data_IF_303906816818
#
_entry.id   IF_303906816818
#
_cell.length_a   1.000
_cell.length_b   1.000
_cell.length_c   1.000
_cell.angle_alpha   90.00
_cell.angle_beta   90.00
_cell.angle_gamma   90.00
#
_symmetry.space_group_name_H-M   'P 1'
#
loop_
_entity.id
_entity.type
_entity.pdbx_description
1 polymer ?
#
# COMPACT_ATOMS: atom_id res chain seq x y z
N UNK A 1 -9.43 -17.04 6.93
CA UNK A 1 -9.12 -16.42 7.83
C UNK A 1 -8.86 -15.22 7.07
N UNK A 2 -9.44 -13.68 8.20
CA UNK A 2 -9.43 -12.48 7.53
C UNK A 2 -8.21 -11.27 7.92
N UNK A 3 -7.54 -11.53 9.29
CA UNK A 3 -6.86 -10.94 10.11
C UNK A 3 -5.66 -11.32 10.26
N UNK A 4 -5.05 -12.66 9.38
CA UNK A 4 -3.92 -13.18 9.88
C UNK A 4 -3.97 -13.52 11.40
N UNK A 5 -4.55 -13.66 12.59
CA UNK A 5 -4.85 -13.85 13.80
C UNK A 5 -5.08 -14.83 14.33
N UNK A 6 -5.33 -15.32 15.71
CA UNK A 6 -5.69 -16.57 16.04
C UNK A 6 -7.09 -16.51 16.17
N UNK A 7 -8.09 -17.13 16.07
CA UNK A 7 -9.48 -16.89 16.61
C UNK A 7 -9.29 -17.18 18.26
N UNK A 8 -8.94 -17.26 19.02
CA UNK A 8 -8.97 -17.25 20.53
C UNK A 8 -8.22 -16.09 20.99
N UNK A 9 -7.75 -15.14 20.06
CA UNK A 9 -7.04 -13.95 20.23
C UNK A 9 -8.33 -13.09 19.42
N UNK A 10 -8.71 -13.02 18.94
CA UNK A 10 -9.14 -11.78 17.68
C UNK A 10 -10.29 -11.31 18.88
N UNK A 11 -10.60 -10.10 19.08
CA UNK A 11 -11.40 -9.27 19.72
C UNK A 11 -13.05 -9.78 19.29
N UNK A 12 -14.08 -9.29 19.47
CA UNK A 12 -15.09 -9.46 19.63
C UNK A 12 -15.73 -8.61 18.57
N UNK A 13 -15.38 -7.94 18.22
CA UNK A 13 -15.36 -6.55 17.14
C UNK A 13 -15.69 -7.62 15.42
N UNK A 14 -14.62 -8.45 15.56
CA UNK A 14 -14.54 -9.21 13.91
C UNK A 14 -15.06 -9.99 13.84
N UNK A 15 -16.21 -10.57 15.09
CA UNK A 15 -17.91 -11.05 14.62
C UNK A 15 -18.53 -10.42 13.44
N UNK A 16 -17.94 -9.09 13.58
CA UNK A 16 -18.90 -8.03 12.71
C UNK A 16 -18.59 -8.56 11.09
N UNK A 17 -17.99 -9.27 10.87
CA UNK A 17 -17.27 -9.38 9.40
C UNK A 17 -18.10 -11.07 8.83
N UNK A 18 -18.76 -11.50 9.83
CA UNK A 18 -19.61 -12.76 9.96
C UNK A 18 -21.00 -12.16 9.11
N UNK A 19 -21.34 -11.11 10.32
CA UNK A 19 -22.24 -10.12 10.40
C UNK A 19 -22.28 -9.69 8.66
N UNK A 20 -21.42 -8.91 8.46
CA UNK A 20 -21.63 -8.75 6.84
C UNK A 20 -21.89 -8.98 5.60
N UNK A 21 -21.60 -10.39 5.90
CA UNK A 21 -21.23 -11.63 4.80
C UNK A 21 -22.78 -12.16 4.57
N UNK A 22 -23.24 -12.45 5.93
CA UNK A 22 -24.31 -12.60 6.08
C UNK A 22 -25.67 -12.01 5.50
N UNK A 23 -25.60 -10.43 6.05
CA UNK A 23 -26.53 -9.70 5.54
C UNK A 23 -26.36 -9.26 4.09
N UNK A 24 -25.29 -8.81 3.58
CA UNK A 24 -24.64 -8.22 2.24
C UNK A 24 -24.19 -9.31 1.31
N UNK A 25 -23.93 -10.39 1.81
CA UNK A 25 -23.75 -11.37 0.90
C UNK A 25 -22.14 -11.58 0.42
N UNK A 26 -21.58 -12.45 -0.13
CA UNK A 26 -20.15 -12.89 -0.71
C UNK A 26 -20.38 -12.71 -2.18
N UNK A 27 -19.66 -12.24 -2.80
CA UNK A 27 -19.60 -11.47 -3.85
C UNK A 27 -18.55 -12.19 -5.02
N UNK A 28 -18.49 -12.60 -6.45
CA UNK A 28 -17.56 -13.64 -7.09
C UNK A 28 -17.34 -12.10 -8.14
N UNK A 29 -15.37 -12.32 -8.10
CA UNK A 29 -15.76 -11.22 -9.91
C UNK A 29 -16.11 -12.14 -10.51
N UNK A 30 -16.41 -12.17 -11.64
CA UNK A 30 -16.39 -13.23 -13.09
C UNK A 30 -14.92 -13.14 -13.69
N UNK A 31 -14.30 -14.19 -13.74
CA UNK A 31 -13.28 -14.42 -14.33
C UNK A 31 -11.52 -13.72 -13.21
N UNK A 32 -12.05 -14.02 -11.66
CA UNK A 32 -11.50 -13.78 -10.75
C UNK A 32 -11.09 -12.40 -9.98
N UNK A 33 -10.73 -12.38 -9.11
CA UNK A 33 -10.58 -10.86 -8.33
C UNK A 33 -8.96 -10.05 -9.13
N UNK A 34 -8.35 -10.75 -9.99
CA UNK A 34 -7.48 -9.91 -10.59
C UNK A 34 -7.94 -8.92 -11.69
N UNK A 35 -9.48 -9.08 -12.14
CA UNK A 35 -10.42 -8.26 -12.67
C UNK A 35 -10.86 -7.24 -12.25
N UNK A 36 -10.97 -7.11 -11.03
CA UNK A 36 -11.27 -5.61 -10.18
C UNK A 36 -9.79 -5.00 -10.26
N UNK A 37 -8.13 -5.32 -10.49
CA UNK A 37 -7.26 -4.36 -10.11
C UNK A 37 -7.23 -4.06 -12.24
N UNK A 38 -7.51 -4.93 -12.85
CA UNK A 38 -7.94 -4.61 -14.24
C UNK A 38 -8.46 -3.04 -14.45
N UNK A 39 -10.08 -3.61 -14.02
CA UNK A 39 -10.63 -2.93 -13.80
C UNK A 39 -10.59 -1.23 -13.56
N UNK A 40 -9.91 -1.26 -12.81
CA UNK A 40 -9.44 0.11 -11.56
C UNK A 40 -8.30 0.52 -12.32
N UNK A 41 -7.42 -0.17 -12.92
CA UNK A 41 -6.89 0.07 -13.87
C UNK A 41 -7.02 0.90 -15.36
N UNK A 42 -8.00 0.89 -15.69
CA UNK A 42 -8.42 1.15 -16.71
C UNK A 42 -9.62 2.71 -16.73
N UNK A 43 -10.01 2.46 -15.11
CA UNK A 43 -10.97 3.79 -15.05
C UNK A 43 -9.08 4.92 -14.31
N UNK A 44 -8.54 4.23 -14.35
CA UNK A 44 -7.19 5.56 -13.60
C UNK A 44 -6.91 5.81 -15.53
N UNK A 45 -6.60 5.17 -16.06
CA UNK A 45 -6.00 5.64 -17.47
C UNK A 45 -7.36 6.64 -18.21
N UNK A 46 -8.60 6.16 -18.11
CA UNK A 46 -9.89 7.25 -18.67
C UNK A 46 -9.57 8.45 -17.88
N UNK A 47 -9.43 8.74 -17.02
CA UNK A 47 -9.25 9.85 -16.34
C UNK A 47 -7.36 10.73 -16.27
N UNK A 48 -7.20 10.17 -16.81
CA UNK A 48 -5.69 10.50 -17.40
C UNK A 48 -4.38 10.34 -16.94
N UNK A 49 -4.75 9.54 -15.78
CA UNK A 49 -3.36 8.63 -15.16
C UNK A 49 -2.55 7.88 -16.13
N UNK A 50 -1.53 7.45 -15.01
CA UNK A 50 -0.74 6.83 -15.91
C UNK A 50 0.05 5.74 -14.56
N UNK A 51 0.16 4.50 -15.41
CA UNK A 51 0.46 3.41 -14.40
C UNK A 51 1.80 2.66 -15.04
N UNK A 52 2.60 2.74 -14.26
CA UNK A 52 4.43 1.85 -14.65
C UNK A 52 4.57 1.36 -13.73
N UNK A 53 4.41 -0.33 -14.05
CA UNK A 53 5.08 -1.42 -13.79
C UNK A 53 6.37 -1.67 -14.08
N UNK A 54 6.63 -2.73 -13.47
CA UNK A 54 8.14 -3.24 -13.08
C UNK A 54 9.09 -1.56 -13.53
N UNK A 55 8.46 -0.83 -12.86
CA UNK A 55 9.53 0.78 -12.34
C UNK A 55 9.58 0.80 -10.90
N UNK A 56 10.44 0.14 -10.44
CA UNK A 56 10.69 0.03 -8.62
C UNK A 56 11.33 1.61 -8.63
N UNK A 57 10.48 2.29 -7.38
CA UNK A 57 10.93 3.31 -6.63
C UNK A 57 12.29 3.19 -5.81
N UNK A 58 12.90 4.02 -5.94
CA UNK A 58 14.61 3.57 -5.01
C UNK A 58 14.29 4.51 -4.04
N UNK A 59 13.92 5.77 -4.09
CA UNK A 59 14.00 7.02 -3.01
C UNK A 59 12.87 7.48 -2.78
N UNK A 60 12.35 8.25 -1.84
CA UNK A 60 10.98 9.79 -2.10
C UNK A 60 12.25 11.03 -1.99
N UNK A 61 11.71 11.76 -2.77
CA UNK A 61 12.50 13.33 -2.24
C UNK A 61 11.88 14.14 -1.46
N UNK A 62 12.68 14.37 -0.70
CA UNK A 62 12.07 15.31 1.10
C UNK A 62 12.82 16.28 0.84
N UNK A 63 12.51 17.35 1.09
CA UNK A 63 13.07 18.82 1.78
C UNK A 63 12.22 19.56 3.37
N UNK A 64 13.27 19.28 4.49
CA UNK A 64 12.61 19.34 5.75
C UNK A 64 11.32 18.15 5.68
N UNK A 65 10.55 18.43 6.15
CA UNK A 65 9.32 17.54 6.39
C UNK A 65 7.83 17.54 5.01
N UNK A 66 8.59 17.75 3.74
CA UNK A 66 7.94 18.19 2.94
C UNK A 66 8.92 17.14 1.85
N UNK A 67 7.72 15.96 0.95
CA UNK A 67 7.99 15.65 -0.05
C UNK A 67 7.80 16.30 -1.08
N UNK A 68 8.17 16.13 -2.61
CA UNK A 68 8.31 16.38 -3.55
C UNK A 68 8.55 15.72 -4.66
N UNK A 69 8.85 14.43 -4.53
CA UNK A 69 8.86 13.58 -5.97
C UNK A 69 9.50 12.16 -5.27
N UNK A 70 10.26 12.01 -6.41
CA UNK A 70 10.33 10.53 -6.47
C UNK A 70 11.76 10.28 -7.24
N UNK A 71 12.99 8.70 -6.68
CA UNK A 71 13.70 8.47 -7.77
C UNK A 71 13.52 7.12 -8.09
N UNK A 72 13.63 6.45 -8.96
CA UNK A 72 13.30 5.40 -9.76
C UNK A 72 15.01 4.64 -9.81
N UNK A 73 14.30 3.29 -9.54
CA UNK A 73 15.95 2.64 -9.76
C UNK A 73 17.02 2.93 -11.01
N UNK A 74 16.53 2.77 -11.76
CA UNK A 74 17.25 3.73 -12.75
C UNK A 74 17.79 5.20 -13.23
N UNK A 75 17.55 5.88 -11.72
CA UNK A 75 18.28 6.94 -11.64
C UNK A 75 17.28 8.40 -12.04
N UNK A 76 16.47 8.04 -12.47
CA UNK A 76 14.94 9.05 -13.58
C UNK A 76 14.35 9.54 -12.20
N UNK A 77 14.41 11.00 -11.86
CA UNK A 77 13.34 11.76 -10.78
C UNK A 77 11.90 12.22 -11.57
N UNK A 78 11.09 11.96 -10.92
CA UNK A 78 9.88 12.25 -10.88
C UNK A 78 9.27 12.95 -10.00
N UNK A 79 9.28 14.57 -10.09
CA UNK A 79 8.69 14.94 -9.25
C UNK A 79 7.13 15.09 -9.27
N UNK A 80 6.92 15.86 -7.89
CA UNK A 80 5.25 15.84 -7.55
C UNK A 80 5.30 16.21 -6.17
N UNK A 81 3.88 16.91 -6.37
CA UNK A 81 3.26 17.91 -4.88
C UNK A 81 3.25 17.29 -3.68
N UNK A 82 2.94 16.04 -4.06
CA UNK A 82 2.27 15.02 -3.12
C UNK A 82 2.64 13.72 -3.80
N UNK A 83 2.60 12.72 -2.69
CA UNK A 83 3.54 11.22 -2.83
C UNK A 83 2.60 10.47 -1.47
N UNK A 84 1.74 9.52 -2.33
CA UNK A 84 1.18 8.40 -1.47
C UNK A 84 1.92 7.55 -1.23
N UNK A 85 1.90 6.66 -0.78
CA UNK A 85 2.63 5.51 -0.40
C UNK A 85 1.82 4.34 0.02
N UNK A 86 1.29 3.27 -0.46
CA UNK A 86 1.04 2.40 -0.76
C UNK A 86 1.62 0.82 -0.53
N UNK A 87 2.79 0.58 -0.11
CA UNK A 87 4.08 -0.63 -0.23
C UNK A 87 3.76 -0.78 1.56
N UNK A 88 4.37 -1.58 1.91
CA UNK A 88 4.42 -2.12 3.00
C UNK A 88 5.02 -0.85 4.57
N UNK A 89 4.71 -0.28 5.29
CA UNK A 89 5.11 0.74 6.25
C UNK A 89 6.67 0.20 6.28
N UNK A 90 7.02 -0.61 7.45
CA UNK A 90 8.21 -1.05 7.52
C UNK A 90 9.35 -0.46 6.19
N UNK A 91 9.24 -1.41 5.36
CA UNK A 91 9.72 -1.09 3.55
C UNK A 91 10.01 -0.34 3.19
N UNK A 92 8.77 0.47 3.07
CA UNK A 92 8.67 2.17 2.97
C UNK A 92 9.59 3.15 3.95
N UNK A 93 9.58 2.68 5.36
CA UNK A 93 10.80 3.62 6.16
C UNK A 93 11.76 3.11 5.67
N UNK A 94 12.53 1.61 5.91
CA UNK A 94 13.61 1.67 5.56
C UNK A 94 14.17 1.92 4.90
N UNK A 95 13.41 1.88 3.44
CA UNK A 95 13.66 1.53 2.07
C UNK A 95 13.73 3.01 1.18
N UNK A 96 12.83 3.84 1.45
CA UNK A 96 12.07 4.95 0.66
C UNK A 96 12.53 5.95 1.46
N UNK A 97 12.64 6.68 2.68
CA UNK A 97 12.73 7.56 3.50
C UNK A 97 14.20 7.65 4.24
N UNK A 98 15.01 6.71 4.28
CA UNK A 98 16.52 6.56 5.00
C UNK A 98 16.94 7.22 6.24
N UNK A 99 15.41 7.59 6.60
CA UNK A 99 15.08 8.22 7.85
C UNK A 99 15.26 7.28 9.23
N UNK A 100 17.12 7.37 9.88
CA UNK A 100 17.00 6.32 10.54
C UNK A 100 16.99 6.81 12.01
N UNK A 101 16.49 7.92 12.45
CA UNK A 101 16.26 8.76 13.61
C UNK A 101 15.75 8.52 14.65
N UNK A 102 14.41 7.74 14.09
CA UNK A 102 12.82 7.51 14.98
C UNK A 102 12.40 6.70 14.65
N UNK A 103 12.84 5.30 13.96
CA UNK A 103 12.58 4.09 13.51
C UNK A 103 13.67 3.34 13.78
N UNK A 104 14.40 2.57 14.49
CA UNK A 104 15.25 1.59 14.70
C UNK A 104 15.12 0.66 14.15
N UNK A 105 16.02 -0.45 13.42
CA UNK A 105 15.04 -1.72 12.76
C UNK A 105 14.45 -2.41 13.79
N UNK A 106 14.89 -2.45 14.82
CA UNK A 106 14.65 -3.43 15.98
C UNK A 106 12.86 -3.04 16.34
N UNK A 107 12.45 -2.19 15.98
CA UNK A 107 11.23 -1.38 16.40
C UNK A 107 9.59 -1.87 15.06
N UNK A 108 10.73 -1.13 13.60
CA UNK A 108 10.07 -1.99 12.63
C UNK A 108 9.81 -3.25 12.11
N UNK A 109 10.55 -4.03 12.63
CA UNK A 109 9.99 -5.33 12.78
C UNK A 109 8.99 -5.84 13.84
N UNK A 110 8.37 -5.08 14.71
CA UNK A 110 7.43 -5.08 15.53
C UNK A 110 6.27 -5.06 14.57
N UNK A 111 6.15 -4.07 13.30
CA UNK A 111 5.33 -3.07 12.98
C UNK A 111 4.97 -3.04 11.68
N UNK A 112 6.26 -4.51 11.03
CA UNK A 112 5.58 -4.83 10.01
C UNK A 112 4.85 -6.56 10.10
#
# INVERSE_FOLDING_TARGET
KYLGMSPWQAPSVYSLISFIEYKWGIHHVTGGLNQLTLAMSEVVKEYGGRIYTSTRVNKILTKGKKAYGIVLDDGTTVDSDYVIINADFAYAMSNFLKTKKKFTDSNLKKRA
#
